data_IF_306680194897
#
_entry.id   IF_306680194897
#
_cell.length_a   1.000
_cell.length_b   1.000
_cell.length_c   1.000
_cell.angle_alpha   90.00
_cell.angle_beta   90.00
_cell.angle_gamma   90.00
#
_symmetry.space_group_name_H-M   'P 1'
#
loop_
_entity.id
_entity.type
_entity.pdbx_description
1 polymer ?
#
# COMPACT_ATOMS: atom_id res chain seq x y z
N UNK A 1 3.47 25.86 -4.55
CA UNK A 1 1.94 26.60 -4.25
C UNK A 1 0.86 26.23 -4.65
N UNK A 2 -0.17 26.00 -3.70
CA UNK A 2 -1.62 24.68 -3.29
C UNK A 2 -2.09 24.98 -4.93
N UNK A 3 -2.61 23.62 -5.17
CA UNK A 3 -3.39 23.38 -6.30
C UNK A 3 -4.69 22.68 -5.28
N UNK A 4 -5.18 23.66 -4.67
CA UNK A 4 -6.31 23.41 -3.66
C UNK A 4 -7.39 24.65 -3.57
N UNK A 5 -8.07 24.85 -4.54
CA UNK A 5 -9.14 25.66 -4.87
C UNK A 5 -9.96 24.63 -5.31
N UNK A 6 -10.91 23.79 -4.62
CA UNK A 6 -12.13 23.72 -4.47
C UNK A 6 -13.16 24.77 -4.88
N UNK A 7 -12.72 25.58 -5.95
CA UNK A 7 -13.26 27.02 -6.49
C UNK A 7 -14.51 26.80 -7.64
N UNK A 8 -15.76 26.42 -7.08
CA UNK A 8 -17.13 26.81 -7.75
C UNK A 8 -16.71 27.97 -8.96
N UNK A 9 -16.93 27.71 -10.56
CA UNK A 9 -16.87 28.44 -10.88
C UNK A 9 -16.94 30.37 -10.63
N UNK A 10 -15.95 31.28 -10.50
CA UNK A 10 -16.01 32.48 -10.18
C UNK A 10 -16.84 33.28 -11.17
N UNK A 11 -17.64 33.88 -10.98
CA UNK A 11 -18.21 34.75 -12.11
C UNK A 11 -17.07 35.70 -12.80
N UNK A 12 -17.14 35.83 -13.74
CA UNK A 12 -16.03 35.93 -15.08
C UNK A 12 -16.66 37.39 -15.27
N UNK A 13 -17.87 37.73 -15.29
CA UNK A 13 -18.63 39.11 -15.75
C UNK A 13 -18.84 39.54 -14.36
N UNK A 14 -18.77 40.94 -14.92
CA UNK A 14 -19.39 42.28 -13.79
C UNK A 14 -20.63 42.11 -13.71
N UNK A 15 -21.18 42.17 -12.09
CA UNK A 15 -22.34 42.51 -11.67
C UNK A 15 -23.03 43.64 -11.49
N UNK A 16 -23.97 43.84 -12.08
CA UNK A 16 -24.29 45.30 -12.64
C UNK A 16 -25.43 45.22 -11.38
N UNK A 17 -25.98 46.53 -10.52
CA UNK A 17 -26.97 46.25 -9.91
C UNK A 17 -28.06 46.28 -10.23
N UNK A 18 -29.42 45.41 -9.78
CA UNK A 18 -30.64 44.75 -9.91
C UNK A 18 -31.62 46.05 -10.68
N UNK A 19 -31.45 47.15 -9.27
CA UNK A 19 -32.06 48.31 -9.79
C UNK A 19 -32.14 48.46 -11.06
N UNK A 20 -31.10 48.36 -12.21
CA UNK A 20 -31.06 48.97 -13.39
C UNK A 20 -31.80 48.16 -14.29
N UNK A 21 -32.75 47.45 -14.09
CA UNK A 21 -33.73 46.81 -15.24
C UNK A 21 -34.72 47.86 -15.31
N UNK A 22 -34.84 48.54 -16.59
CA UNK A 22 -35.18 49.92 -17.42
C UNK A 22 -36.41 49.10 -18.03
N UNK A 23 -36.01 48.17 -18.88
CA UNK A 23 -36.72 47.70 -20.22
C UNK A 23 -37.85 46.56 -19.50
N UNK A 24 -38.94 46.31 -20.14
CA UNK A 24 -40.06 45.49 -19.63
C UNK A 24 -39.57 43.92 -20.09
N UNK A 25 -39.91 42.87 -19.41
CA UNK A 25 -39.42 41.51 -19.32
C UNK A 25 -39.90 41.01 -20.87
N UNK A 26 -40.69 41.39 -21.83
CA UNK A 26 -41.17 40.89 -23.01
C UNK A 26 -40.55 41.37 -24.32
N UNK A 27 -39.68 42.48 -23.97
CA UNK A 27 -39.05 43.65 -24.72
C UNK A 27 -37.29 43.25 -24.99
N UNK A 28 -36.66 43.01 -26.34
CA UNK A 28 -35.14 43.04 -26.04
C UNK A 28 -34.43 43.22 -24.84
N UNK A 29 -33.29 42.76 -24.82
CA UNK A 29 -32.42 43.75 -23.80
C UNK A 29 -31.80 44.96 -24.41
N UNK A 30 -31.56 46.37 -23.63
CA UNK A 30 -31.10 47.41 -24.44
C UNK A 30 -29.99 47.28 -24.98
N UNK A 31 -29.04 46.79 -23.79
CA UNK A 31 -27.40 46.15 -23.63
C UNK A 31 -27.14 45.04 -22.90
N UNK A 32 -25.88 44.53 -22.55
CA UNK A 32 -25.47 42.86 -22.96
C UNK A 32 -25.16 42.81 -21.26
N UNK A 33 -25.32 44.18 -20.14
CA UNK A 33 -25.36 44.34 -18.73
C UNK A 33 -26.94 44.05 -18.70
N UNK A 34 -27.96 44.01 -18.89
CA UNK A 34 -29.21 44.13 -18.95
C UNK A 34 -29.47 42.38 -19.42
N UNK A 35 -29.38 41.93 -20.14
CA UNK A 35 -29.03 40.55 -20.55
C UNK A 35 -28.11 40.02 -19.59
N UNK A 36 -27.44 40.23 -18.83
CA UNK A 36 -27.09 39.31 -17.91
C UNK A 36 -27.49 39.47 -16.55
N UNK A 37 -28.36 40.42 -16.21
CA UNK A 37 -29.64 40.67 -15.35
C UNK A 37 -30.57 39.60 -15.59
N UNK A 38 -30.98 39.33 -16.64
CA UNK A 38 -32.15 39.06 -16.48
C UNK A 38 -32.05 37.61 -16.94
N UNK A 39 -31.11 36.64 -17.29
CA UNK A 39 -30.12 35.69 -17.40
C UNK A 39 -30.13 34.65 -16.01
N UNK A 40 -29.41 35.89 -15.33
CA UNK A 40 -29.61 35.34 -13.63
C UNK A 40 -31.02 35.35 -13.09
N UNK A 41 -31.87 36.36 -13.15
CA UNK A 41 -33.12 36.54 -12.81
C UNK A 41 -34.23 35.17 -13.08
N UNK A 42 -33.89 34.40 -14.66
CA UNK A 42 -34.20 33.35 -14.73
C UNK A 42 -33.84 32.35 -14.84
N UNK A 43 -32.41 31.91 -14.10
CA UNK A 43 -31.63 31.08 -13.47
C UNK A 43 -31.75 31.17 -11.77
N UNK A 44 -32.23 32.21 -11.66
CA UNK A 44 -32.52 31.76 -9.87
C UNK A 44 -34.01 31.37 -9.74
N UNK A 45 -35.12 31.35 -10.79
CA UNK A 45 -36.38 31.05 -11.04
C UNK A 45 -36.15 28.98 -11.28
N UNK A 46 -35.17 28.81 -11.65
CA UNK A 46 -35.25 27.48 -12.07
C UNK A 46 -34.29 26.73 -10.76
N UNK A 47 -34.62 25.45 -10.47
CA UNK A 47 -33.86 24.30 -9.27
C UNK A 47 -33.08 24.25 -9.54
N UNK A 48 -32.12 24.63 -9.03
CA UNK A 48 -30.25 24.25 -8.61
C UNK A 48 -30.14 23.00 -9.04
N UNK A 49 -30.78 21.65 -8.76
CA UNK A 49 -30.72 20.45 -9.20
C UNK A 49 -32.02 19.61 -9.93
N UNK A 50 -31.62 19.36 -11.18
CA UNK A 50 -32.68 18.82 -11.91
C UNK A 50 -32.44 17.05 -12.07
N UNK A 51 -33.36 16.48 -11.53
CA UNK A 51 -33.26 14.74 -11.02
C UNK A 51 -33.87 14.18 -11.93
N UNK A 52 -33.96 13.93 -13.30
CA UNK A 52 -34.69 12.74 -14.16
C UNK A 52 -34.88 11.43 -13.98
N UNK A 53 -35.98 10.82 -13.27
CA UNK A 53 -35.84 9.78 -13.13
C UNK A 53 -35.93 8.68 -14.55
N UNK A 54 -34.93 8.25 -14.73
CA UNK A 54 -34.66 6.97 -16.07
C UNK A 54 -34.92 5.84 -15.75
N UNK A 55 -36.26 5.31 -16.60
CA UNK A 55 -36.40 3.69 -16.02
C UNK A 55 -35.11 2.88 -16.25
N UNK A 56 -34.57 2.08 -14.93
CA UNK A 56 -33.74 1.45 -15.27
C UNK A 56 -34.00 0.50 -16.11
N UNK A 57 -33.25 0.41 -17.39
CA UNK A 57 -32.98 -0.33 -18.11
C UNK A 57 -32.38 -1.76 -17.64
N UNK A 58 -32.66 -3.02 -17.37
CA UNK A 58 -31.73 -4.00 -16.35
C UNK A 58 -30.76 -3.98 -17.14
N UNK A 59 -29.62 -3.80 -16.37
CA UNK A 59 -27.82 -3.47 -16.86
C UNK A 59 -27.57 -5.20 -16.35
N UNK A 60 -27.98 -6.01 -17.47
CA UNK A 60 -27.48 -7.26 -17.39
C UNK A 60 -26.37 -7.34 -16.53
N UNK A 61 -25.27 -6.42 -16.60
CA UNK A 61 -24.01 -6.56 -16.19
C UNK A 61 -23.99 -6.58 -14.49
N UNK A 62 -23.70 -7.22 -13.78
CA UNK A 62 -23.31 -6.35 -12.31
C UNK A 62 -22.20 -5.84 -12.18
N UNK A 63 -21.72 -4.62 -11.30
CA UNK A 63 -20.53 -3.74 -11.80
C UNK A 63 -19.47 -4.95 -11.11
N UNK A 64 -18.66 -4.88 -12.15
CA UNK A 64 -17.40 -5.93 -11.36
C UNK A 64 -16.53 -4.83 -9.98
N UNK A 65 -16.46 -5.53 -8.92
CA UNK A 65 -15.05 -5.34 -7.59
C UNK A 65 -14.09 -5.16 -8.52
N UNK A 66 -13.40 -4.01 -8.15
CA UNK A 66 -12.06 -4.16 -8.80
C UNK A 66 -11.68 -3.79 -7.81
N UNK A 67 -12.07 -4.59 -6.64
CA UNK A 67 -10.92 -5.32 -5.26
C UNK A 67 -10.44 -6.42 -5.76
N UNK A 68 -9.02 -6.87 -5.96
CA UNK A 68 -8.90 -8.09 -6.01
C UNK A 68 -9.39 -9.04 -4.92
N UNK A 69 -9.99 -10.13 -5.20
CA UNK A 69 -10.02 -11.00 -3.59
C UNK A 69 -9.05 -11.95 -3.62
N UNK A 70 -8.47 -12.12 -2.40
CA UNK A 70 -7.32 -13.00 -2.14
C UNK A 70 -8.17 -14.28 -1.25
N UNK A 71 -7.49 -14.94 -1.33
CA UNK A 71 -7.86 -16.49 -0.56
C UNK A 71 -7.43 -16.21 0.80
N UNK A 72 -8.49 -16.20 1.80
CA UNK A 72 -8.46 -16.70 2.76
C UNK A 72 -7.12 -17.74 3.03
N UNK A 73 -6.12 -17.87 4.47
CA UNK A 73 -5.26 -18.68 4.76
C UNK A 73 -6.14 -20.01 5.41
N UNK A 74 -5.83 -20.99 4.85
CA UNK A 74 -6.43 -22.50 5.05
C UNK A 74 -6.64 -22.82 5.92
N UNK A 75 -7.48 -23.63 6.67
CA UNK A 75 -7.32 -23.51 8.07
C UNK A 75 -6.11 -24.76 8.37
N UNK A 76 -5.65 -24.55 9.72
CA UNK A 76 -4.24 -25.53 9.67
C UNK A 76 -5.15 -27.54 9.51
N UNK A 77 -4.38 -28.14 9.20
CA UNK A 77 -5.06 -29.71 9.96
C UNK A 77 -5.03 -30.13 10.88
N UNK A 78 -5.99 -30.78 11.03
CA UNK A 78 -6.55 -31.52 12.51
C UNK A 78 -5.34 -31.81 13.03
N UNK A 79 -5.15 -31.31 14.47
CA UNK A 79 -4.15 -31.82 15.37
C UNK A 79 -2.93 -31.18 15.14
N UNK A 80 -2.73 -29.77 14.23
CA UNK A 80 -2.17 -28.92 14.00
C UNK A 80 -2.24 -27.30 14.40
N UNK A 81 -3.75 -27.14 14.63
CA UNK A 81 -3.89 -26.26 15.59
C UNK A 81 -3.14 -25.45 16.56
N UNK A 82 -2.72 -24.12 16.59
CA UNK A 82 -2.51 -23.47 17.38
C UNK A 82 -3.02 -23.17 18.48
N UNK A 83 -2.53 -22.70 19.50
CA UNK A 83 -3.06 -22.96 20.87
C UNK A 83 -3.04 -21.37 21.50
N UNK A 84 -4.22 -20.61 21.50
CA UNK A 84 -4.04 -19.05 21.95
C UNK A 84 -3.45 -19.08 22.87
N UNK A 85 -3.33 -19.27 23.60
CA UNK A 85 -2.00 -18.85 24.87
C UNK A 85 -0.88 -18.74 24.31
N UNK A 86 0.15 -20.21 23.50
CA UNK A 86 1.07 -19.97 22.93
C UNK A 86 0.91 -19.14 21.74
N UNK A 87 0.13 -18.68 20.99
CA UNK A 87 0.23 -17.60 20.24
C UNK A 87 0.34 -16.20 20.90
N UNK A 88 -0.32 -16.06 22.01
CA UNK A 88 0.00 -14.78 22.47
C UNK A 88 1.40 -14.71 23.06
N UNK A 89 1.62 -15.70 24.21
CA UNK A 89 3.45 -16.05 24.05
C UNK A 89 4.15 -15.38 23.40
N UNK A 90 3.94 -16.29 22.02
CA UNK A 90 4.95 -16.07 20.66
C UNK A 90 5.00 -14.85 20.45
N UNK A 91 3.81 -14.22 20.14
CA UNK A 91 3.57 -12.61 19.76
C UNK A 91 3.94 -11.67 20.27
N UNK A 92 4.27 -11.55 22.11
CA UNK A 92 4.83 -11.25 23.47
C UNK A 92 6.04 -11.28 23.03
N UNK A 93 6.36 -12.82 22.73
CA UNK A 93 8.53 -12.53 22.46
C UNK A 93 8.52 -12.14 21.73
N UNK A 94 7.91 -12.36 20.19
CA UNK A 94 8.38 -11.26 19.23
C UNK A 94 8.38 -10.09 18.98
N UNK A 95 7.11 -9.97 20.04
CA UNK A 95 7.54 -7.93 20.55
C UNK A 95 8.75 -7.50 20.78
N UNK A 96 9.14 -8.51 21.82
CA UNK A 96 10.48 -7.80 22.91
C UNK A 96 11.35 -8.13 21.94
N UNK A 97 11.71 -9.14 20.67
CA UNK A 97 12.47 -8.98 19.77
C UNK A 97 12.74 -7.61 18.80
N UNK A 98 11.84 -7.24 18.52
CA UNK A 98 11.36 -6.22 17.78
C UNK A 98 11.76 -4.81 18.36
N UNK A 99 11.26 -5.07 19.66
CA UNK A 99 11.52 -3.54 20.57
C UNK A 99 13.14 -3.82 21.06
N UNK A 100 13.73 -4.57 21.47
CA UNK A 100 15.45 -5.22 21.29
C UNK A 100 15.77 -4.74 19.86
N UNK A 101 15.56 -4.71 18.71
CA UNK A 101 15.99 -4.91 17.64
C UNK A 101 16.23 -3.09 17.44
N UNK A 102 14.77 -2.78 17.77
CA UNK A 102 14.63 -0.96 17.80
C UNK A 102 15.85 -0.21 18.62
N UNK A 103 16.17 -0.70 19.94
CA UNK A 103 17.05 -0.47 21.00
C UNK A 103 18.45 -0.89 20.65
N UNK A 104 18.96 -1.67 19.90
CA UNK A 104 20.57 -1.55 19.37
C UNK A 104 20.38 -1.40 17.81
N UNK A 105 19.43 -1.10 17.02
CA UNK A 105 19.38 0.23 15.91
C UNK A 105 19.98 2.09 16.48
N UNK A 106 19.45 2.06 17.08
CA UNK A 106 19.10 3.37 17.61
C UNK A 106 20.78 3.50 18.24
N UNK A 107 21.48 2.50 18.81
CA UNK A 107 23.00 2.47 19.61
C UNK A 107 23.51 2.52 18.54
N UNK A 108 23.67 2.05 17.59
CA UNK A 108 24.44 1.55 16.16
C UNK A 108 24.24 2.84 15.30
N UNK A 109 23.14 3.79 15.39
CA UNK A 109 23.56 4.98 14.81
C UNK A 109 24.40 5.85 15.35
N UNK A 110 24.93 5.74 16.48
CA UNK A 110 25.83 6.39 17.98
C UNK A 110 27.28 5.99 16.79
N UNK A 111 27.78 5.04 16.45
CA UNK A 111 28.77 4.35 16.29
C UNK A 111 29.29 4.20 14.57
N UNK A 112 30.74 3.99 14.56
CA UNK A 112 30.75 3.88 12.86
C UNK A 112 29.75 2.48 12.51
N UNK A 113 29.49 2.53 11.16
CA UNK A 113 28.44 1.86 10.39
C UNK A 113 30.01 0.63 10.25
N UNK A 114 29.21 -0.65 10.62
CA UNK A 114 30.05 -1.94 9.93
C UNK A 114 29.99 -1.72 8.59
N UNK A 115 31.22 -1.90 8.08
CA UNK A 115 31.59 -2.18 6.66
C UNK A 115 31.17 -3.59 6.14
N UNK A 116 29.74 -4.56 6.40
CA UNK A 116 29.58 -5.80 5.46
C UNK A 116 29.37 -5.15 4.22
N UNK A 117 30.41 -6.02 2.76
CA UNK A 117 30.07 -5.92 1.45
C UNK A 117 28.36 -6.75 0.93
N UNK A 118 27.53 -5.85 1.70
CA UNK A 118 26.42 -6.62 1.13
C UNK A 118 25.95 -6.94 -0.23
N UNK A 119 25.42 -7.28 -0.94
CA UNK A 119 25.36 -7.77 -2.37
C UNK A 119 24.46 -6.15 -2.82
N UNK A 120 24.23 -6.03 -4.02
CA UNK A 120 23.20 -4.70 -4.53
C UNK A 120 21.46 -5.63 -4.22
N UNK A 121 20.35 -4.92 -4.18
CA UNK A 121 19.25 -5.15 -4.00
C UNK A 121 18.95 -5.85 -5.67
N UNK A 122 19.43 -5.84 -6.77
CA UNK A 122 19.10 -6.26 -7.73
C UNK A 122 19.67 -7.43 -7.95
N UNK A 123 21.05 -7.96 -7.04
CA UNK A 123 21.61 -8.89 -7.40
C UNK A 123 20.93 -10.57 -6.55
N UNK A 124 19.75 -10.66 -7.17
CA UNK A 124 18.55 -11.30 -6.49
C UNK A 124 19.45 -13.02 -5.99
N UNK A 125 20.21 -13.44 -6.93
CA UNK A 125 20.82 -14.83 -6.77
C UNK A 125 21.91 -14.74 -5.63
N UNK A 126 22.54 -13.75 -5.31
CA UNK A 126 23.34 -13.36 -4.20
C UNK A 126 23.11 -13.27 -2.86
N UNK A 127 21.69 -12.61 -2.93
CA UNK A 127 21.14 -12.66 -1.88
C UNK A 127 20.31 -14.49 -1.72
N UNK A 128 19.86 -14.75 -2.57
CA UNK A 128 19.55 -16.34 -2.42
C UNK A 128 20.32 -17.44 -1.96
N UNK A 129 21.59 -17.01 -2.17
CA UNK A 129 23.15 -17.96 -1.50
C UNK A 129 22.96 -17.22 0.26
N UNK A 130 22.84 -16.19 0.41
CA UNK A 130 23.19 -15.67 1.70
C UNK A 130 21.93 -16.42 2.49
N UNK A 131 20.31 -15.70 2.28
CA UNK A 131 19.54 -16.39 2.67
C UNK A 131 19.40 -18.01 2.67
N UNK A 132 20.26 -19.05 2.11
CA UNK A 132 19.61 -20.35 1.95
C UNK A 132 18.99 -20.68 1.15
N UNK A 133 18.07 -19.81 0.18
CA UNK A 133 17.54 -20.02 -0.70
C UNK A 133 18.01 -20.86 -2.27
N UNK A 134 19.45 -20.98 -2.16
CA UNK A 134 19.98 -21.61 -3.24
C UNK A 134 20.13 -23.32 -3.38
N UNK A 135 19.99 -23.24 -4.43
CA UNK A 135 20.24 -24.95 -4.60
C UNK A 135 21.12 -25.28 -5.39
N UNK A 136 22.35 -26.15 -5.46
CA UNK A 136 23.67 -26.38 -6.18
C UNK A 136 22.55 -26.96 -7.38
N UNK A 137 23.55 -27.47 -8.69
CA UNK A 137 23.44 -27.72 -9.79
C UNK A 137 23.46 -29.43 -9.43
N UNK A 138 23.91 -29.95 -8.16
CA UNK A 138 23.89 -31.30 -7.86
C UNK A 138 22.32 -31.50 -7.17
N UNK A 139 21.70 -30.18 -7.09
CA UNK A 139 20.89 -30.61 -6.47
C UNK A 139 20.84 -30.37 -4.57
N UNK A 140 21.81 -30.05 -4.27
CA UNK A 140 22.53 -30.05 -2.82
C UNK A 140 21.61 -28.81 -2.58
N UNK A 141 21.15 -28.28 -1.10
CA UNK A 141 21.05 -26.84 -0.71
C UNK A 141 21.83 -26.42 -0.13
N UNK A 142 22.38 -25.15 -0.78
CA UNK A 142 23.04 -24.61 -0.34
C UNK A 142 23.35 -24.28 1.42
N UNK A 143 24.13 -24.09 2.21
CA UNK A 143 24.21 -23.46 3.44
C UNK A 143 24.50 -22.06 3.12
N UNK A 144 23.21 -21.47 3.67
CA UNK A 144 23.60 -20.15 3.55
C UNK A 144 23.91 -19.30 5.03
N UNK A 145 24.25 -18.07 5.07
CA UNK A 145 24.68 -17.41 6.34
C UNK A 145 23.69 -17.31 7.23
N UNK A 146 24.05 -17.27 8.23
CA UNK A 146 22.56 -17.12 9.63
C UNK A 146 22.67 -15.47 9.45
N UNK A 147 21.03 -14.95 9.67
CA UNK A 147 20.90 -13.40 10.07
C UNK A 147 21.43 -12.86 11.09
N UNK A 148 22.87 -12.34 10.97
CA UNK A 148 23.42 -12.02 12.51
C UNK A 148 22.68 -10.37 12.66
N UNK A 149 23.13 -10.32 14.26
CA UNK A 149 22.06 -8.75 14.40
C UNK A 149 23.13 -7.72 13.62
N UNK A 150 24.28 -8.15 13.52
CA UNK A 150 25.08 -6.62 12.47
C UNK A 150 24.38 -6.57 11.33
N UNK A 151 24.23 -7.77 10.66
CA UNK A 151 23.98 -8.07 9.08
C UNK A 151 22.36 -7.38 9.12
N UNK A 152 21.60 -7.91 10.04
CA UNK A 152 20.40 -7.50 9.74
C UNK A 152 19.85 -5.98 10.27
N UNK A 153 20.71 -5.77 11.13
CA UNK A 153 20.46 -4.08 11.26
C UNK A 153 21.14 -2.79 10.52
N UNK A 154 21.87 -3.52 9.23
CA UNK A 154 22.57 -2.98 8.18
C UNK A 154 21.81 -2.90 6.83
N UNK A 155 20.39 -3.46 7.07
CA UNK A 155 19.86 -3.26 5.67
C UNK A 155 18.74 -2.04 6.55
N UNK A 156 18.74 -1.33 5.03
CA UNK A 156 17.85 -0.62 4.80
C UNK A 156 16.34 -0.61 4.97
N UNK A 157 15.27 0.25 5.05
CA UNK A 157 13.72 -0.79 5.54
C UNK A 157 13.40 -1.00 3.67
N UNK A 158 14.25 -0.60 3.14
CA UNK A 158 14.08 -0.93 1.73
C UNK A 158 14.10 -2.29 0.66
N UNK A 159 15.58 -2.27 1.88
CA UNK A 159 16.16 -3.88 1.26
C UNK A 159 15.18 -5.10 2.45
N UNK A 160 14.94 -4.37 3.40
CA UNK A 160 14.24 -5.18 4.38
C UNK A 160 13.33 -5.66 3.64
N UNK A 161 12.09 -4.96 3.01
CA UNK A 161 10.83 -5.20 2.46
C UNK A 161 11.03 -6.04 1.03
N UNK A 162 12.75 -5.45 0.38
CA UNK A 162 12.07 -6.31 -1.12
C UNK A 162 12.65 -7.66 -0.90
N UNK A 163 13.65 -8.16 0.31
CA UNK A 163 14.20 -9.33 0.46
C UNK A 163 12.80 -10.20 1.54
N UNK A 164 12.08 -9.29 2.05
CA UNK A 164 10.83 -10.35 2.66
C UNK A 164 10.19 -10.53 1.00
N UNK A 165 9.90 -9.65 0.16
CA UNK A 165 8.61 -10.15 -1.07
C UNK A 165 9.87 -10.95 -1.98
N UNK A 166 11.22 -10.93 -2.21
CA UNK A 166 11.73 -11.78 -2.72
C UNK A 166 11.78 -13.55 -1.87
N UNK A 167 11.86 -13.58 -0.57
CA UNK A 167 11.90 -14.19 0.30
C UNK A 167 10.12 -15.00 -0.11
N UNK A 168 9.44 -14.69 -0.59
CA UNK A 168 8.11 -15.15 -0.31
C UNK A 168 8.09 -15.53 -1.90
N UNK A 169 8.49 -14.80 -3.07
CA UNK A 169 8.61 -15.41 -4.30
C UNK A 169 9.26 -16.86 -4.42
N UNK A 170 10.45 -17.29 -3.92
CA UNK A 170 11.56 -17.95 -3.46
C UNK A 170 10.52 -19.48 -2.68
N UNK A 171 9.83 -18.73 -1.27
CA UNK A 171 9.13 -19.81 -0.80
C UNK A 171 7.77 -20.84 -2.16
N UNK A 172 7.50 -19.58 -2.36
CA UNK A 172 6.50 -20.18 -3.46
C UNK A 172 6.91 -20.85 -4.51
N UNK A 173 8.22 -20.48 -5.05
CA UNK A 173 8.43 -21.32 -6.30
C UNK A 173 8.82 -22.90 -5.63
N UNK A 174 9.85 -22.82 -4.36
CA UNK A 174 10.15 -23.81 -3.59
C UNK A 174 9.14 -25.08 -2.88
N UNK A 175 7.90 -24.33 -2.78
CA UNK A 175 7.00 -24.95 -1.97
C UNK A 175 6.17 -26.32 -3.39
N UNK A 176 5.78 -25.48 -4.39
CA UNK A 176 5.50 -26.77 -5.88
C UNK A 176 6.47 -27.53 -5.72
N UNK A 177 8.07 -26.95 -5.56
CA UNK A 177 8.77 -28.34 -5.95
C UNK A 177 8.70 -29.53 -4.76
N UNK A 178 8.55 -28.99 -3.37
CA UNK A 178 9.30 -29.56 -2.48
C UNK A 178 8.58 -29.73 -1.29
N UNK A 179 7.29 -28.68 -1.54
CA UNK A 179 6.22 -29.13 -0.39
C UNK A 179 6.74 -28.50 0.77
N UNK A 180 6.72 -29.13 1.91
CA UNK A 180 6.92 -29.21 3.21
C UNK A 180 8.46 -29.05 3.44
N UNK A 181 9.24 -29.30 2.41
CA UNK A 181 10.95 -29.24 2.33
C UNK A 181 11.23 -28.21 2.07
N UNK A 182 10.32 -27.06 1.40
CA UNK A 182 10.64 -25.84 0.93
C UNK A 182 11.04 -24.81 2.13
N UNK A 183 10.48 -24.70 3.35
CA UNK A 183 10.97 -24.08 4.52
C UNK A 183 11.90 -24.84 5.63
N UNK A 184 13.15 -24.71 4.89
CA UNK A 184 14.42 -25.04 6.38
C UNK A 184 14.78 -24.18 6.86
N UNK A 185 15.23 -24.55 8.18
CA UNK A 185 15.75 -23.45 9.11
C UNK A 185 16.42 -22.69 9.03
N UNK A 186 17.31 -22.33 7.95
CA UNK A 186 18.03 -21.17 7.67
C UNK A 186 17.12 -20.14 6.91
N UNK A 187 16.14 -20.44 6.39
CA UNK A 187 15.17 -19.67 5.65
C UNK A 187 13.89 -18.95 6.38
N UNK A 188 13.49 -20.08 7.55
CA UNK A 188 13.13 -19.27 8.57
C UNK A 188 13.74 -18.31 9.42
N UNK A 189 15.19 -18.35 9.54
CA UNK A 189 15.47 -17.70 10.39
C UNK A 189 15.52 -16.07 10.04
N UNK A 190 16.04 -16.40 8.45
CA UNK A 190 16.07 -15.10 7.80
C UNK A 190 14.81 -14.41 7.46
N UNK A 191 13.85 -15.09 7.36
CA UNK A 191 12.12 -14.71 7.07
C UNK A 191 11.33 -13.93 8.26
N UNK A 192 12.06 -14.82 9.28
CA UNK A 192 11.83 -14.77 11.19
C UNK A 192 12.41 -13.21 11.38
N UNK A 193 14.05 -13.29 11.12
CA UNK A 193 14.56 -11.86 11.29
C UNK A 193 14.27 -10.44 10.79
N UNK A 194 13.58 -10.49 8.99
CA UNK A 194 13.08 -9.99 8.10
C UNK A 194 12.00 -9.03 8.71
N UNK A 195 10.78 -10.14 8.85
CA UNK A 195 9.53 -10.13 9.72
C UNK A 195 9.70 -8.99 10.92
N UNK A 196 11.10 -9.73 12.08
CA UNK A 196 11.28 -8.51 12.88
C UNK A 196 11.84 -6.98 12.63
N UNK A 197 12.41 -7.01 11.43
CA UNK A 197 12.85 -5.67 11.14
C UNK A 197 11.83 -4.73 10.57
N UNK A 198 10.99 -5.51 9.63
CA UNK A 198 9.41 -4.75 9.12
C UNK A 198 9.20 -3.67 10.26
N UNK A 199 9.22 -2.45 9.96
CA UNK A 199 8.45 -1.41 10.70
C UNK A 199 6.97 -1.73 10.78
N UNK A 200 5.95 -1.40 12.01
CA UNK A 200 4.52 -1.37 11.79
C UNK A 200 3.94 -0.52 11.15
N UNK A 201 4.73 0.58 10.61
CA UNK A 201 4.08 1.47 9.39
C UNK A 201 3.59 1.45 8.00
N UNK A 202 3.32 -0.37 8.02
CA UNK A 202 2.84 -0.74 6.37
C UNK A 202 1.33 -0.24 6.32
#
# INVERSE_FOLDING_TARGET
ADFDDDEFPRSVLPVADRARLLSAKDEPPGDGLEYLLRVRDEADALPDVLTSRRAARPSSRPLRSLQPEFDACLPPPAGLEVDDAWAAEFLASFADVRQSLRRWDALRRKRRPAEHKLPALSDAQAWCRICGWATHPSGEPVRGSPPTLALVLELEPLAVQTLVRMSADWLEAAWEEQGAGALQRPRALWLFALLARLDADL
#
